data_IF_629191985238
#
_entry.id   IF_629191985238
#
_cell.length_a   1.000
_cell.length_b   1.000
_cell.length_c   1.000
_cell.angle_alpha   90.00
_cell.angle_beta   90.00
_cell.angle_gamma   90.00
#
_symmetry.space_group_name_H-M   'P 1'
#
loop_
_entity.id
_entity.type
_entity.pdbx_description
1 polymer ?
#
# COMPACT_ATOMS: atom_id res chain seq x y z
N UNK A 1 18.57 -18.54 23.42
CA UNK A 1 17.39 -17.91 23.13
C UNK A 1 17.81 -17.87 21.46
N UNK A 2 16.53 -18.30 20.47
CA UNK A 2 16.63 -18.33 19.27
C UNK A 2 15.72 -17.12 19.11
N UNK A 3 16.53 -15.95 18.00
CA UNK A 3 16.01 -15.19 17.61
C UNK A 3 16.32 -15.15 15.91
N UNK A 4 14.64 -15.51 15.50
CA UNK A 4 15.08 -15.26 13.68
C UNK A 4 15.82 -14.24 13.13
N UNK A 5 16.92 -14.26 12.10
CA UNK A 5 17.09 -13.53 11.70
C UNK A 5 16.20 -12.35 10.31
N UNK A 6 14.80 -12.80 10.26
CA UNK A 6 14.09 -12.31 9.27
C UNK A 6 13.73 -11.31 9.74
N UNK A 7 13.54 -10.10 8.72
CA UNK A 7 13.60 -8.25 8.71
C UNK A 7 13.11 -8.62 7.35
N UNK A 8 12.23 -6.98 7.19
CA UNK A 8 11.93 -6.36 6.53
C UNK A 8 11.97 -4.91 6.69
N UNK A 9 12.46 -4.20 5.14
CA UNK A 9 12.13 -2.67 5.39
C UNK A 9 10.74 -2.47 5.74
N UNK A 10 9.96 -0.83 5.73
CA UNK A 10 9.22 -0.83 5.40
C UNK A 10 9.10 0.86 5.54
N UNK A 11 7.97 1.39 4.39
CA UNK A 11 8.17 2.77 4.39
C UNK A 11 6.28 2.94 4.80
N UNK A 12 6.48 3.67 6.31
CA UNK A 12 4.61 3.42 6.50
C UNK A 12 4.76 5.27 6.89
N UNK A 13 3.52 5.58 7.59
CA UNK A 13 3.01 6.60 8.04
C UNK A 13 2.32 7.77 7.25
N UNK A 14 1.24 6.79 6.03
CA UNK A 14 0.97 7.24 4.86
C UNK A 14 -0.20 8.05 5.89
N UNK A 15 -0.93 9.16 5.95
CA UNK A 15 -2.24 9.73 7.01
C UNK A 15 -2.52 10.34 5.93
N UNK A 16 -4.04 10.61 6.34
CA UNK A 16 -4.94 11.67 5.30
C UNK A 16 -3.46 13.16 5.24
N UNK A 17 -3.54 13.58 5.83
CA UNK A 17 -2.81 14.90 6.58
C UNK A 17 -1.77 14.79 5.48
N UNK A 18 -0.68 13.87 4.75
CA UNK A 18 0.42 13.75 4.51
C UNK A 18 0.27 12.72 2.86
N UNK A 19 -0.99 12.30 2.43
CA UNK A 19 -0.58 11.38 1.04
C UNK A 19 -0.82 12.44 0.14
N UNK A 20 -1.65 13.35 0.50
CA UNK A 20 -1.55 14.40 -1.03
C UNK A 20 -0.49 15.31 -0.70
N UNK A 21 0.20 15.73 -0.26
CA UNK A 21 1.92 15.79 -0.29
C UNK A 21 3.14 14.63 -0.59
N UNK A 22 2.81 13.79 -0.08
CA UNK A 22 3.31 12.68 -1.24
C UNK A 22 2.65 12.30 -2.44
N UNK A 23 1.43 12.50 -2.95
CA UNK A 23 1.27 12.74 -3.95
C UNK A 23 1.31 13.63 -4.95
N UNK A 24 1.24 15.24 -4.39
CA UNK A 24 1.20 16.08 -5.39
C UNK A 24 2.44 16.91 -5.03
N UNK A 25 3.04 16.38 -4.09
CA UNK A 25 5.03 16.88 -3.58
C UNK A 25 4.87 18.53 -2.47
N UNK A 26 5.80 19.20 -2.13
CA UNK A 26 5.72 19.82 -1.36
C UNK A 26 5.14 21.37 -1.81
N UNK A 27 5.14 21.63 -3.15
CA UNK A 27 4.89 22.75 -3.33
C UNK A 27 3.48 23.12 -3.74
N UNK A 28 2.23 21.33 -4.41
CA UNK A 28 1.57 21.63 -4.67
C UNK A 28 0.36 20.49 -4.30
N UNK A 29 0.54 20.11 -2.99
CA UNK A 29 -0.16 19.30 -2.52
C UNK A 29 -1.88 19.42 -2.34
N UNK A 30 -2.02 18.16 -3.49
CA UNK A 30 -3.24 17.49 -4.18
C UNK A 30 -3.52 16.08 -4.09
N UNK A 31 -5.00 15.59 -3.85
CA UNK A 31 -4.90 14.77 -4.43
C UNK A 31 -5.32 14.74 -6.45
N UNK A 32 -5.35 15.74 -6.96
CA UNK A 32 -5.71 16.04 -8.31
C UNK A 32 -4.33 15.01 -9.24
N UNK A 33 -3.26 14.69 -8.77
CA UNK A 33 -3.02 13.73 -9.62
C UNK A 33 -2.52 12.10 -9.44
N UNK A 34 -3.36 11.97 -8.42
CA UNK A 34 -4.25 10.73 -8.65
C UNK A 34 -5.24 10.32 -9.26
N UNK A 35 -5.89 11.55 -8.81
CA UNK A 35 -7.74 11.11 -9.50
C UNK A 35 -7.02 11.41 -11.39
N UNK A 36 -6.20 11.88 -11.69
CA UNK A 36 -6.24 12.32 -12.93
C UNK A 36 -5.26 10.85 -13.40
N UNK A 37 -4.63 10.58 -12.83
CA UNK A 37 -3.85 9.10 -13.19
C UNK A 37 -4.99 7.97 -13.26
N UNK A 38 -5.96 8.11 -12.58
CA UNK A 38 -7.20 7.06 -12.25
C UNK A 38 -8.07 7.34 -13.79
N UNK A 39 -8.55 8.62 -13.83
CA UNK A 39 -9.35 8.85 -14.91
C UNK A 39 -8.66 8.70 -16.04
N UNK A 40 -7.13 8.93 -16.50
CA UNK A 40 -6.70 8.45 -17.38
C UNK A 40 -6.80 7.41 -17.83
N UNK A 41 -7.03 6.27 -17.05
CA UNK A 41 -6.86 4.78 -17.03
C UNK A 41 -5.34 4.70 -16.82
N UNK A 42 -4.13 4.97 -16.30
CA UNK A 42 -2.96 5.03 -16.03
C UNK A 42 -2.95 3.62 -14.75
N UNK A 43 -3.91 3.41 -13.83
CA UNK A 43 -4.13 2.53 -12.69
C UNK A 43 -5.54 2.34 -12.65
N UNK A 44 -6.30 1.06 -12.29
CA UNK A 44 -7.50 1.14 -11.93
C UNK A 44 -7.92 1.77 -10.61
N UNK A 45 -7.32 2.29 -9.55
CA UNK A 45 -7.90 2.71 -8.45
C UNK A 45 -6.94 2.18 -6.95
N UNK A 46 -7.31 2.64 -5.98
CA UNK A 46 -7.23 2.53 -4.82
C UNK A 46 -8.10 0.92 -4.12
N UNK A 47 -7.73 0.30 -3.62
CA UNK A 47 -8.73 -0.76 -2.64
C UNK A 47 -7.91 -0.24 -1.08
N UNK A 48 -8.73 -1.03 -0.31
CA UNK A 48 -8.20 -1.18 1.18
C UNK A 48 -8.32 -2.18 1.67
N UNK A 49 -7.15 -2.47 2.14
CA UNK A 49 -6.93 -4.24 2.84
C UNK A 49 -6.75 -4.24 4.23
N UNK A 50 -8.13 -4.46 5.13
CA UNK A 50 -7.96 -4.42 5.97
C UNK A 50 -8.64 -5.82 7.47
N UNK A 51 -8.20 -5.83 8.42
CA UNK A 51 -8.70 -6.71 8.90
C UNK A 51 -7.81 -7.80 9.91
N UNK A 52 -8.32 -8.36 10.31
CA UNK A 52 -7.49 -9.59 11.40
C UNK A 52 -7.34 -10.81 10.61
N UNK A 53 -5.93 -11.78 11.19
CA UNK A 53 -5.53 -13.26 10.81
C UNK A 53 -6.84 -13.58 11.29
N UNK A 54 -7.02 -15.32 10.68
CA UNK A 54 -7.79 -15.62 11.17
C UNK A 54 -6.94 -17.63 11.24
N UNK A 55 -7.08 -18.02 12.64
CA UNK A 55 -6.74 -19.26 12.41
C UNK A 55 -7.20 -20.62 11.73
N UNK A 56 -8.27 -20.49 10.91
CA UNK A 56 -8.97 -21.01 9.82
C UNK A 56 -7.80 -21.12 8.53
N UNK A 57 -7.27 -20.28 8.56
CA UNK A 57 -6.67 -20.07 7.22
C UNK A 57 -5.14 -20.10 7.28
N UNK A 58 -4.53 -20.12 6.44
CA UNK A 58 -2.94 -20.25 6.33
C UNK A 58 -2.22 -18.67 7.15
N UNK A 59 -1.52 -18.55 7.94
CA UNK A 59 -1.77 -17.41 8.53
C UNK A 59 -0.68 -16.34 7.73
N UNK A 60 -1.27 -15.10 7.08
CA UNK A 60 -1.03 -13.72 6.78
C UNK A 60 -1.34 -14.48 5.02
N UNK A 61 -2.19 -15.47 4.84
CA UNK A 61 -2.01 -15.59 3.34
C UNK A 61 -2.77 -15.02 2.60
N UNK A 62 -4.53 -14.64 3.05
CA UNK A 62 -4.92 -14.30 2.82
C UNK A 62 -4.58 -12.85 2.25
N UNK A 63 -4.27 -11.88 3.00
CA UNK A 63 -3.55 -10.37 3.02
C UNK A 63 -2.67 -10.46 1.81
N UNK A 64 -1.61 -11.29 2.12
CA UNK A 64 -0.82 -10.75 1.27
C UNK A 64 -1.21 -11.15 -0.24
N UNK A 65 -1.53 -12.42 -0.68
CA UNK A 65 -2.13 -12.76 -1.98
C UNK A 65 -2.94 -11.85 -2.26
N UNK A 66 -3.91 -11.21 -1.99
CA UNK A 66 -4.84 -10.37 -2.18
C UNK A 66 -4.20 -9.26 -2.64
N UNK A 67 -3.35 -8.70 -1.81
CA UNK A 67 -2.75 -7.32 -1.92
C UNK A 67 -1.86 -7.46 -3.18
N UNK A 68 -0.91 -8.83 -3.41
CA UNK A 68 -0.18 -8.73 -4.36
C UNK A 68 -1.36 -8.84 -5.90
N UNK A 69 -2.43 -9.69 -5.78
CA UNK A 69 -3.06 -9.64 -6.77
C UNK A 69 -3.63 -8.36 -7.53
N UNK A 70 -3.90 -7.59 -6.40
CA UNK A 70 -4.39 -6.24 -6.18
C UNK A 70 -3.58 -5.63 -7.53
N UNK A 71 -2.49 -5.26 -6.66
CA UNK A 71 -0.78 -4.32 -6.80
C UNK A 71 -0.69 -5.22 -8.34
N UNK A 72 -0.44 -6.21 -9.00
CA UNK A 72 -0.45 -6.16 -10.07
C UNK A 72 -1.03 -6.33 -11.04
N UNK A 73 -2.38 -6.09 -10.63
CA UNK A 73 -3.67 -5.75 -11.53
C UNK A 73 -3.59 -4.07 -11.43
N UNK A 74 -2.57 -3.34 -11.22
CA UNK A 74 -2.71 -1.61 -11.18
C UNK A 74 -3.89 -0.99 -9.88
N UNK A 75 -3.71 -1.31 -9.12
CA UNK A 75 -4.48 -1.29 -7.92
C UNK A 75 -4.00 -1.12 -7.09
N UNK A 76 -3.76 0.28 -6.19
CA UNK A 76 -2.86 0.94 -5.38
C UNK A 76 -3.53 0.00 -3.69
N UNK A 77 -2.66 0.02 -2.86
CA UNK A 77 -3.89 -0.58 -2.13
C UNK A 77 -3.28 -0.07 -0.67
N UNK A 78 -4.08 0.67 0.10
CA UNK A 78 -4.11 0.84 1.26
C UNK A 78 -4.10 -0.23 2.81
N UNK A 79 -3.79 -0.24 3.37
CA UNK A 79 -4.00 -0.95 4.33
C UNK A 79 -3.43 -0.70 6.33
N UNK A 80 -4.34 -0.94 6.60
CA UNK A 80 -4.03 -1.11 8.26
C UNK A 80 -4.09 -1.88 9.39
N UNK A 81 -4.02 -1.96 10.51
CA UNK A 81 -3.96 -3.01 11.26
C UNK A 81 -3.26 -4.58 10.95
N UNK A 82 -3.34 -5.55 11.13
CA UNK A 82 -3.02 -6.88 11.07
C UNK A 82 -2.60 -7.13 9.53
N UNK A 83 -3.53 -6.80 8.72
CA UNK A 83 -3.26 -6.77 6.95
C UNK A 83 -1.47 -5.93 7.02
N UNK A 84 -1.36 -4.33 7.44
CA UNK A 84 -0.79 -4.08 7.14
C UNK A 84 0.51 -4.61 7.83
N UNK A 85 0.53 -5.66 8.74
CA UNK A 85 1.69 -6.25 9.49
C UNK A 85 2.12 -7.21 8.52
N UNK A 86 1.17 -7.88 7.78
CA UNK A 86 1.56 -9.16 7.33
C UNK A 86 2.27 -8.81 5.65
N UNK A 87 1.65 -7.28 5.05
CA UNK A 87 1.91 -7.07 4.05
C UNK A 87 3.73 -6.46 4.39
N UNK A 88 3.89 -5.91 5.50
CA UNK A 88 5.28 -5.42 5.85
C UNK A 88 6.49 -6.95 6.28
N UNK A 89 5.67 -7.70 6.83
CA UNK A 89 6.50 -8.95 6.72
C UNK A 89 6.93 -9.41 5.33
N UNK A 90 6.07 -9.58 4.53
CA UNK A 90 6.23 -9.84 3.08
C UNK A 90 6.95 -9.06 1.60
N UNK A 91 7.36 -8.13 2.71
CA UNK A 91 7.87 -6.80 2.10
C UNK A 91 7.27 -6.04 1.09
N UNK A 92 6.14 -5.98 1.15
CA UNK A 92 5.22 -5.46 0.32
C UNK A 92 4.95 -3.83 0.62
N UNK A 93 5.36 -3.48 2.09
CA UNK A 93 5.30 -1.77 2.06
C UNK A 93 6.91 -1.25 1.88
N UNK A 94 7.43 -1.54 0.55
CA UNK A 94 8.51 -1.06 0.17
C UNK A 94 8.64 -0.39 -1.43
N UNK A 95 9.63 0.35 -2.22
CA UNK A 95 9.22 0.84 -3.12
C UNK A 95 9.74 -0.13 -4.35
N UNK A 96 10.14 -1.06 -4.10
CA UNK A 96 10.97 -2.17 -4.75
C UNK A 96 9.82 -3.08 -5.01
N UNK A 97 8.37 -3.29 -4.03
CA UNK A 97 7.45 -3.83 -3.99
C UNK A 97 7.05 -3.74 -5.87
N UNK A 98 7.13 -2.33 -5.97
CA UNK A 98 5.95 -1.92 -6.91
C UNK A 98 7.10 -2.65 -8.74
N UNK A 99 7.75 -2.59 -7.97
CA UNK A 99 9.02 -3.35 -9.36
C UNK A 99 8.66 -4.96 -9.63
N UNK A 100 8.14 -5.49 -8.56
CA UNK A 100 8.25 -6.68 -8.10
C UNK A 100 6.99 -7.28 -8.47
N UNK A 101 6.62 -6.95 -7.92
CA UNK A 101 5.29 -7.16 -7.91
C UNK A 101 3.93 -6.76 -8.76
N UNK A 102 3.73 -5.40 -8.74
CA UNK A 102 3.23 -4.08 -9.65
C UNK A 102 2.94 -4.46 -11.18
N UNK A 103 1.85 -3.95 -11.45
CA UNK A 103 1.44 -4.08 -12.65
C UNK A 103 2.11 -2.83 -13.63
N UNK A 104 2.20 -2.74 -14.76
CA UNK A 104 2.79 -1.53 -15.47
C UNK A 104 2.43 0.44 -15.19
N UNK A 105 0.88 0.17 -14.54
CA UNK A 105 0.77 1.67 -13.96
C UNK A 105 0.89 1.83 -13.24
N UNK A 106 1.20 0.75 -11.73
CA UNK A 106 1.83 0.73 -10.72
C UNK A 106 2.93 1.18 -10.20
N UNK A 107 3.14 0.42 -11.48
CA UNK A 107 5.41 0.76 -11.32
C UNK A 107 5.83 2.11 -11.78
N UNK A 108 4.81 2.57 -13.10
CA UNK A 108 5.00 4.12 -13.24
C UNK A 108 4.68 4.62 -12.53
N UNK A 109 3.31 4.87 -11.73
CA UNK A 109 3.44 5.98 -10.76
C UNK A 109 3.97 5.93 -9.39
N UNK A 110 4.43 4.96 -8.73
CA UNK A 110 5.54 4.45 -7.88
C UNK A 110 6.45 4.87 -7.88
N UNK A 111 7.44 4.90 -9.10
CA UNK A 111 8.79 5.39 -9.69
C UNK A 111 8.66 6.71 -9.73
N UNK A 112 7.86 7.58 -10.33
CA UNK A 112 7.73 8.92 -10.68
C UNK A 112 7.09 9.56 -9.62
N UNK A 113 6.70 8.73 -8.48
CA UNK A 113 6.52 9.33 -7.27
C UNK A 113 7.14 8.91 -5.72
N UNK A 114 7.65 8.20 -5.95
CA UNK A 114 8.72 7.58 -4.84
C UNK A 114 7.97 7.01 -3.92
N UNK A 115 6.70 6.34 -3.68
CA UNK A 115 6.22 5.77 -2.53
C UNK A 115 6.11 4.32 -3.25
N UNK A 116 5.86 3.78 -2.23
CA UNK A 116 5.60 2.12 -1.97
C UNK A 116 4.06 1.64 -2.82
N UNK A 117 3.62 0.32 -3.34
CA UNK A 117 2.18 0.15 -3.80
C UNK A 117 1.41 -0.01 -3.40
N UNK A 118 1.86 -0.32 -1.81
CA UNK A 118 1.04 -0.49 -0.65
C UNK A 118 1.35 0.83 0.57
N UNK A 119 0.11 1.52 1.11
CA UNK A 119 0.53 2.41 1.44
C UNK A 119 -0.29 2.24 2.86
N UNK A 120 1.07 2.07 4.07
CA UNK A 120 0.34 2.08 5.77
C UNK A 120 -0.72 3.26 6.15
N UNK A 121 -1.39 2.97 6.43
CA UNK A 121 -2.47 4.08 6.91
C UNK A 121 -2.61 4.11 8.57
N UNK A 122 -1.94 3.30 8.82
CA UNK A 122 -2.01 3.43 10.83
C UNK A 122 -2.71 2.00 10.89
N UNK A 123 -3.09 1.50 12.12
CA UNK A 123 -4.21 0.94 13.20
C UNK A 123 -5.60 0.91 12.39
N UNK A 124 -6.28 -0.22 13.69
CA UNK A 124 -7.66 -0.24 12.99
C UNK A 124 -8.76 0.78 13.14
N UNK A 125 -8.07 1.88 13.82
CA UNK A 125 -9.19 2.74 13.97
C UNK A 125 -8.53 3.49 12.89
N UNK A 126 -7.30 3.92 12.52
CA UNK A 126 -7.34 4.81 11.27
C UNK A 126 -7.80 4.56 9.91
N UNK A 127 -9.04 3.41 10.30
CA UNK A 127 -9.52 2.88 8.81
C UNK A 127 -10.60 4.36 8.41
N UNK A 128 -10.95 4.90 9.40
CA UNK A 128 -11.61 6.58 9.06
C UNK A 128 -10.54 7.28 8.24
N UNK A 129 -9.44 7.04 8.36
CA UNK A 129 -8.53 7.85 7.45
C UNK A 129 -8.47 7.65 5.91
N UNK A 130 -9.20 6.36 5.84
CA UNK A 130 -9.17 6.13 4.56
C UNK A 130 -10.51 6.50 3.80
N UNK A 131 -11.26 6.52 4.81
CA UNK A 131 -12.63 7.15 4.24
C UNK A 131 -12.91 8.75 4.24
N UNK A 132 -11.83 9.45 4.14
CA UNK A 132 -11.76 11.05 4.56
C UNK A 132 -11.68 11.74 3.28
#
# INVERSE_FOLDING_TARGET
>A
IYIPEQSSPLVAGFTAENIYTALGGRYRATYRPLNDAIMAGRFRGIAAVVGCNNPKIKHDFGHVEMTKELIANDVAVAVTGCTAVADAKAGLLCPEAAVKYGGKGIQEICRTVGIPPVLHMGSCVDNSRILM
#
